data_IF_089218034821
#
_entry.id   IF_089218034821
#
_cell.length_a   1.000
_cell.length_b   1.000
_cell.length_c   1.000
_cell.angle_alpha   90.00
_cell.angle_beta   90.00
_cell.angle_gamma   90.00
#
_symmetry.space_group_name_H-M   'P 1'
#
loop_
_entity.id
_entity.type
_entity.pdbx_description
1 polymer ?
#
# COMPACT_ATOMS: atom_id res chain seq x y z
N UNK A 1 9.41 -13.29 -17.60
CA UNK A 1 8.35 -12.26 -17.18
C UNK A 1 8.31 -11.04 -16.06
N UNK A 2 9.06 -11.46 -15.06
CA UNK A 2 9.27 -9.75 -14.62
C UNK A 2 9.74 -8.40 -14.84
N UNK A 3 10.37 -8.63 -15.94
CA UNK A 3 11.16 -7.40 -16.88
C UNK A 3 9.63 -6.50 -17.49
N UNK A 4 9.33 -7.58 -18.19
CA UNK A 4 7.73 -7.00 -18.86
C UNK A 4 6.94 -6.44 -18.28
N UNK A 5 6.48 -6.96 -16.96
CA UNK A 5 5.47 -6.16 -16.15
C UNK A 5 6.27 -4.76 -15.36
N UNK A 6 7.21 -4.80 -15.45
CA UNK A 6 7.90 -3.44 -14.86
C UNK A 6 7.69 -2.51 -16.03
N UNK A 7 8.08 -2.82 -17.07
CA UNK A 7 7.40 -1.86 -18.30
C UNK A 7 6.67 -1.45 -18.34
N UNK A 8 5.30 -2.35 -18.12
CA UNK A 8 3.78 -2.17 -18.14
C UNK A 8 3.45 -1.31 -17.41
N UNK A 9 4.02 -1.56 -16.06
CA UNK A 9 3.53 -0.76 -15.11
C UNK A 9 4.26 0.60 -14.83
N UNK A 10 5.45 0.83 -15.38
CA UNK A 10 5.80 1.96 -15.38
C UNK A 10 5.35 2.71 -16.84
N UNK A 11 4.86 2.18 -18.00
CA UNK A 11 4.22 3.17 -19.03
C UNK A 11 2.84 3.54 -18.64
N UNK A 12 2.32 2.57 -17.58
CA UNK A 12 0.68 3.01 -16.71
C UNK A 12 1.14 4.22 -15.81
N UNK A 13 2.16 3.87 -15.31
CA UNK A 13 2.02 4.86 -14.23
C UNK A 13 2.60 6.51 -14.90
N UNK A 14 3.12 6.31 -16.27
CA UNK A 14 3.23 7.52 -16.88
C UNK A 14 2.20 8.24 -17.70
N UNK A 15 1.38 6.96 -18.41
CA UNK A 15 0.47 7.58 -18.61
C UNK A 15 -0.69 8.00 -17.80
N UNK A 16 -1.15 7.49 -16.54
CA UNK A 16 -1.50 8.34 -15.67
C UNK A 16 -1.39 9.71 -15.19
N UNK A 17 0.25 9.76 -14.87
CA UNK A 17 0.62 11.00 -14.44
C UNK A 17 0.36 12.18 -16.05
N UNK A 18 0.78 11.60 -16.87
CA UNK A 18 0.03 12.45 -17.73
C UNK A 18 -1.44 13.19 -17.97
N UNK A 19 -2.36 12.08 -17.64
CA UNK A 19 -3.81 12.32 -17.62
C UNK A 19 -3.90 13.35 -16.14
N UNK A 20 -3.35 13.05 -15.33
CA UNK A 20 -3.35 13.77 -14.02
C UNK A 20 -2.89 15.10 -14.28
N UNK A 21 -1.90 15.26 -14.94
CA UNK A 21 -1.34 16.78 -15.40
C UNK A 21 -2.30 17.53 -16.01
N UNK A 22 -3.07 17.09 -17.01
CA UNK A 22 -3.85 17.39 -18.09
C UNK A 22 -5.07 17.98 -17.57
N UNK A 23 -5.62 16.80 -15.85
CA UNK A 23 -6.74 16.96 -15.71
C UNK A 23 -6.36 18.51 -14.22
N UNK A 24 -5.15 18.48 -14.16
CA UNK A 24 -4.71 19.57 -13.10
C UNK A 24 -4.83 21.12 -14.06
N UNK A 25 -4.52 20.95 -15.45
CA UNK A 25 -4.08 22.39 -16.09
C UNK A 25 -5.50 22.83 -16.55
N UNK A 26 -6.66 21.88 -16.99
CA UNK A 26 -8.06 21.92 -17.44
C UNK A 26 -8.85 22.67 -15.82
N UNK A 27 -8.65 21.78 -14.93
CA UNK A 27 -9.62 22.31 -13.98
C UNK A 27 -9.04 22.91 -13.10
N UNK A 28 -8.03 23.83 -13.17
CA UNK A 28 -7.69 25.34 -12.33
C UNK A 28 -8.95 26.41 -11.59
N UNK A 29 -9.87 26.12 -11.71
CA UNK A 29 -11.16 26.26 -10.96
C UNK A 29 -10.93 26.67 -9.58
N UNK A 30 -10.84 28.23 -8.96
CA UNK A 30 -10.50 27.94 -7.28
C UNK A 30 -11.81 27.44 -6.83
N UNK A 31 -11.81 26.99 -5.87
CA UNK A 31 -12.76 26.50 -4.84
C UNK A 31 -12.67 26.35 -3.47
N UNK A 32 -13.71 26.81 -2.98
CA UNK A 32 -13.84 27.62 -1.54
C UNK A 32 -14.47 26.79 -0.71
N UNK A 33 -13.53 26.24 0.02
CA UNK A 33 -13.49 24.84 1.31
C UNK A 33 -14.01 25.63 2.73
N UNK A 34 -15.49 25.46 2.89
CA UNK A 34 -15.40 25.79 4.39
C UNK A 34 -15.65 24.94 5.25
N UNK A 35 -15.01 25.17 6.45
CA UNK A 35 -14.15 24.65 7.92
C UNK A 35 -15.08 25.25 8.83
N UNK A 36 -15.08 24.52 10.05
CA UNK A 36 -15.41 24.62 11.19
C UNK A 36 -15.01 26.50 11.49
N UNK A 37 -14.36 26.66 11.32
CA UNK A 37 -13.38 27.72 11.76
C UNK A 37 -12.70 28.94 10.91
N UNK A 38 -13.65 28.36 9.69
CA UNK A 38 -12.80 29.48 8.29
C UNK A 38 -13.30 28.79 7.31
N UNK A 39 -12.64 29.47 5.93
CA UNK A 39 -12.67 29.21 4.40
C UNK A 39 -11.27 29.66 4.24
N UNK A 40 -10.90 28.31 3.41
CA UNK A 40 -9.74 28.71 2.20
C UNK A 40 -10.30 28.45 0.84
N UNK A 41 -9.63 29.26 -0.33
CA UNK A 41 -9.92 29.23 -2.06
C UNK A 41 -8.82 28.78 -1.93
N UNK A 42 -8.98 27.12 -2.82
CA UNK A 42 -7.65 26.36 -3.51
C UNK A 42 -7.81 25.77 -4.90
N UNK A 43 -7.72 25.61 -5.53
CA UNK A 43 -7.60 25.14 -7.05
C UNK A 43 -7.98 23.82 -6.55
N UNK A 44 -9.20 23.39 -7.49
CA UNK A 44 -9.55 22.19 -7.39
C UNK A 44 -9.05 21.11 -7.71
N UNK A 45 -8.11 21.47 -8.31
CA UNK A 45 -6.70 20.57 -8.99
C UNK A 45 -5.81 20.15 -7.46
N UNK A 46 -5.62 20.61 -6.90
CA UNK A 46 -4.63 21.12 -6.00
C UNK A 46 -5.48 20.20 -4.79
N UNK A 47 -7.02 20.15 -4.36
CA UNK A 47 -7.41 19.88 -3.20
C UNK A 47 -7.67 17.83 -3.63
N UNK A 48 -7.86 17.80 -4.85
CA UNK A 48 -8.03 16.44 -5.54
C UNK A 48 -6.73 16.03 -5.09
N UNK A 49 -5.47 16.99 -5.72
CA UNK A 49 -3.91 15.87 -5.36
C UNK A 49 -4.37 15.49 -4.24
N UNK A 50 -4.29 16.31 -3.38
CA UNK A 50 -4.19 16.07 -1.62
C UNK A 50 -4.86 15.16 -1.22
N UNK A 51 -6.36 15.12 -1.70
CA UNK A 51 -7.30 13.48 -1.12
C UNK A 51 -6.47 12.34 -1.90
N UNK A 52 -6.12 12.53 -3.26
CA UNK A 52 -5.32 10.95 -3.89
C UNK A 52 -4.12 10.90 -2.92
N UNK A 53 -3.59 11.44 -2.27
CA UNK A 53 -2.18 11.34 -2.01
C UNK A 53 -2.55 10.65 0.01
N UNK A 54 -3.89 11.30 0.41
CA UNK A 54 -4.10 11.05 1.37
C UNK A 54 -4.80 9.71 1.92
N UNK A 55 -5.27 9.41 0.39
CA UNK A 55 -6.17 8.13 0.25
C UNK A 55 -4.79 7.03 -0.07
N UNK A 56 -4.00 7.30 -0.70
CA UNK A 56 -2.54 6.50 -1.12
C UNK A 56 -1.66 6.01 0.38
N UNK A 57 -1.48 7.63 1.42
CA UNK A 57 -1.15 6.94 2.18
C UNK A 57 -2.11 6.08 3.64
N UNK A 58 -3.39 6.65 3.81
CA UNK A 58 -4.30 5.44 4.22
C UNK A 58 -3.98 3.90 3.87
N UNK A 59 -4.03 3.99 2.76
CA UNK A 59 -3.59 2.49 2.08
C UNK A 59 -2.68 2.12 2.62
N UNK A 60 -1.38 2.63 2.02
CA UNK A 60 -0.35 2.28 3.03
C UNK A 60 -0.31 1.90 4.05
N UNK A 61 -0.39 2.43 4.91
CA UNK A 61 -0.98 2.50 7.05
C UNK A 61 -1.45 1.25 7.10
N UNK A 62 -2.69 1.31 6.17
CA UNK A 62 -3.64 -0.15 6.31
C UNK A 62 -3.09 -1.54 5.92
N UNK A 63 -2.10 -1.39 4.72
CA UNK A 63 -0.80 -2.42 4.15
C UNK A 63 -0.06 -3.08 5.63
N UNK A 64 0.89 -2.08 6.21
CA UNK A 64 1.48 -2.04 6.82
C UNK A 64 0.98 -2.65 8.74
N UNK A 65 0.03 -2.03 8.89
CA UNK A 65 -0.51 -2.30 10.12
C UNK A 65 -0.95 -4.13 10.04
N UNK A 66 -1.34 -4.29 8.43
CA UNK A 66 -2.15 -6.04 8.20
C UNK A 66 -0.33 -7.02 8.18
N UNK A 67 0.94 -6.32 7.75
CA UNK A 67 2.01 -6.84 7.45
C UNK A 67 2.30 -7.26 8.96
N UNK A 68 2.10 -6.81 10.02
CA UNK A 68 2.74 -6.94 11.05
C UNK A 68 1.77 -8.20 11.26
N UNK A 69 0.51 -8.32 11.59
CA UNK A 69 0.01 -9.50 11.76
C UNK A 69 0.00 -10.94 11.07
N UNK A 70 0.64 -10.36 10.01
CA UNK A 70 1.15 -11.81 9.11
C UNK A 70 1.88 -12.14 9.68
N UNK A 71 3.15 -11.47 9.88
CA UNK A 71 4.55 -11.77 10.76
C UNK A 71 4.10 -12.39 11.65
N UNK A 72 3.01 -12.42 12.69
CA UNK A 72 3.45 -13.18 13.61
C UNK A 72 2.72 -14.45 13.39
N UNK A 73 1.72 -14.33 12.57
CA UNK A 73 1.41 -15.61 11.93
C UNK A 73 2.18 -16.64 11.77
N UNK A 74 3.18 -16.15 10.83
CA UNK A 74 4.02 -16.80 9.70
C UNK A 74 4.78 -17.26 10.77
N UNK A 75 5.23 -16.23 12.05
CA UNK A 75 6.37 -16.98 13.46
C UNK A 75 5.80 -18.02 13.69
N UNK A 76 4.38 -18.05 14.27
CA UNK A 76 3.67 -19.00 15.10
C UNK A 76 4.14 -20.36 14.09
N UNK A 77 3.78 -20.68 12.78
CA UNK A 77 3.45 -20.99 12.06
C UNK A 77 4.91 -22.37 11.75
N UNK A 78 6.11 -21.16 11.87
CA UNK A 78 7.42 -21.39 11.60
C UNK A 78 7.46 -22.33 12.96
N UNK A 79 6.89 -21.19 14.27
CA UNK A 79 8.11 -22.27 15.65
C UNK A 79 6.90 -23.75 15.71
N UNK A 80 5.64 -23.93 14.90
CA UNK A 80 4.96 -25.31 15.13
C UNK A 80 6.02 -26.23 14.24
N UNK A 81 6.37 -26.13 13.09
CA UNK A 81 6.98 -26.84 12.07
C UNK A 81 8.23 -26.92 12.85
N UNK A 82 8.77 -26.15 13.47
CA UNK A 82 10.36 -26.76 14.26
C UNK A 82 10.01 -27.52 15.00
N UNK A 83 8.86 -27.24 16.02
CA UNK A 83 8.99 -28.27 17.45
C UNK A 83 8.62 -29.50 16.51
N UNK A 84 7.38 -29.31 15.28
CA UNK A 84 6.68 -31.24 14.27
C UNK A 84 8.25 -31.88 14.15
N UNK A 85 9.60 -30.49 13.55
CA UNK A 85 10.29 -31.50 13.22
C UNK A 85 11.36 -32.20 14.47
N UNK A 86 11.69 -31.44 15.15
CA UNK A 86 12.24 -32.17 16.50
C UNK A 86 11.40 -33.15 17.12
N UNK A 87 10.33 -33.57 16.96
CA UNK A 87 9.59 -34.72 17.66
C UNK A 87 9.48 -35.94 16.73
N UNK A 88 9.92 -35.33 15.31
CA UNK A 88 10.19 -36.67 14.55
C UNK A 88 12.07 -37.43 14.56
N UNK A 89 12.58 -36.28 14.84
CA UNK A 89 13.62 -36.58 15.18
C UNK A 89 13.90 -37.07 16.48
N UNK A 90 13.11 -37.10 17.46
CA UNK A 90 13.42 -37.38 18.98
C UNK A 90 13.07 -39.21 18.39
N UNK A 91 11.93 -39.29 18.04
CA UNK A 91 11.04 -40.84 17.78
C UNK A 91 12.28 -41.53 17.35
N UNK A 92 13.13 -40.90 16.27
CA UNK A 92 13.95 -41.68 15.13
C UNK A 92 14.99 -41.83 16.43
N UNK A 93 15.66 -41.29 16.87
CA UNK A 93 16.74 -41.41 17.83
C UNK A 93 16.52 -42.67 18.77
N UNK A 94 15.07 -42.80 18.89
CA UNK A 94 14.61 -43.43 20.20
C UNK A 94 14.12 -44.82 19.67
N UNK A 95 14.28 -45.54 18.17
CA UNK A 95 14.37 -46.42 17.27
C UNK A 95 15.47 -46.82 16.73
N UNK A 96 16.64 -46.48 17.11
CA UNK A 96 17.88 -46.61 16.93
C UNK A 96 18.93 -47.15 18.18
#
# INVERSE_FOLDING_TARGET
>A
MKRISFWLSMAFALLFFALLFLFFRENSTPVTINYIVGSITLDLSLVLLASFVAGALLTLLIMLCGQISRSWIISKQKSELKRLQNHIDDLRKSQA
#
